data_IF_233107666851
#
_entry.id   IF_233107666851
#
_cell.length_a   1.000
_cell.length_b   1.000
_cell.length_c   1.000
_cell.angle_alpha   90.00
_cell.angle_beta   90.00
_cell.angle_gamma   90.00
#
_symmetry.space_group_name_H-M   'P 1'
#
loop_
_entity.id
_entity.type
_entity.pdbx_description
1 polymer ?
#
# COMPACT_ATOMS: atom_id res chain seq x y z
N UNK A 1 -32.66 30.20 -41.72
CA UNK A 1 -32.94 29.12 -40.67
C UNK A 1 -32.28 28.18 -40.41
N UNK A 2 -31.21 27.67 -41.14
CA UNK A 2 -30.29 26.35 -40.36
C UNK A 2 -28.99 27.16 -40.54
N UNK A 3 -29.00 28.28 -40.62
CA UNK A 3 -27.40 28.82 -40.80
C UNK A 3 -27.37 29.45 -38.93
N UNK A 4 -28.91 30.08 -38.48
CA UNK A 4 -28.76 29.94 -37.28
C UNK A 4 -29.09 29.35 -36.17
N UNK A 5 -29.14 28.35 -36.62
CA UNK A 5 -28.93 26.82 -35.43
C UNK A 5 -27.88 26.52 -35.41
N UNK A 6 -26.90 26.50 -36.72
CA UNK A 6 -25.51 25.97 -36.60
C UNK A 6 -24.97 26.79 -35.61
N UNK A 7 -24.63 28.61 -35.83
CA UNK A 7 -23.85 29.15 -34.50
C UNK A 7 -24.75 29.04 -33.37
N UNK A 8 -25.56 28.77 -32.99
CA UNK A 8 -26.29 27.96 -31.81
C UNK A 8 -25.64 26.87 -31.25
N UNK A 9 -24.65 26.18 -31.77
CA UNK A 9 -24.00 24.94 -31.50
C UNK A 9 -22.76 25.57 -30.72
N UNK A 10 -22.40 26.70 -31.52
CA UNK A 10 -20.69 26.65 -31.22
C UNK A 10 -20.70 27.20 -30.18
N UNK A 11 -21.52 27.77 -29.55
CA UNK A 11 -20.67 28.54 -27.86
C UNK A 11 -21.17 27.31 -27.01
N UNK A 12 -20.40 26.24 -26.94
CA UNK A 12 -19.76 24.98 -26.15
C UNK A 12 -18.94 26.00 -25.13
N UNK A 13 -19.07 26.52 -24.22
CA UNK A 13 -17.54 27.00 -23.62
C UNK A 13 -16.12 25.69 -23.27
N UNK A 14 -15.57 26.57 -24.45
CA UNK A 14 -14.63 26.09 -24.56
C UNK A 14 -13.43 26.33 -23.91
N UNK A 15 -13.29 25.28 -22.20
CA UNK A 15 -12.77 25.73 -21.06
C UNK A 15 -11.36 25.87 -21.86
N UNK A 16 -10.74 27.01 -21.97
CA UNK A 16 -9.56 27.18 -22.29
C UNK A 16 -8.66 26.57 -21.21
N UNK A 17 -7.57 26.05 -22.03
CA UNK A 17 -6.33 25.46 -20.81
C UNK A 17 -5.47 26.63 -19.54
N UNK A 18 -5.57 27.35 -20.38
CA UNK A 18 -5.05 29.12 -20.11
C UNK A 18 -5.90 29.24 -18.74
N UNK A 19 -7.23 29.03 -18.63
CA UNK A 19 -8.22 29.18 -17.70
C UNK A 19 -8.14 28.21 -16.58
N UNK A 20 -7.73 26.64 -16.71
CA UNK A 20 -7.91 26.08 -15.41
C UNK A 20 -6.25 26.54 -14.99
N UNK A 21 -5.32 26.73 -15.42
CA UNK A 21 -3.79 27.09 -15.10
C UNK A 21 -4.21 28.75 -14.67
N UNK A 22 -4.86 29.35 -14.67
CA UNK A 22 -4.87 30.78 -14.01
C UNK A 22 -5.71 30.64 -12.74
N UNK A 23 -6.71 29.44 -12.75
CA UNK A 23 -7.60 29.15 -11.90
C UNK A 23 -7.03 28.50 -10.77
N UNK A 24 -5.61 27.66 -11.27
CA UNK A 24 -4.63 26.96 -10.40
C UNK A 24 -3.94 27.70 -9.44
N UNK A 25 -3.07 28.78 -10.48
CA UNK A 25 -2.14 30.51 -9.78
C UNK A 25 -3.18 30.72 -8.63
N UNK A 26 -4.19 31.47 -9.23
CA UNK A 26 -5.16 32.52 -8.25
C UNK A 26 -5.42 31.42 -7.24
N UNK A 27 -5.48 30.37 -6.63
CA UNK A 27 -5.91 29.26 -5.63
C UNK A 27 -4.72 28.37 -4.99
N UNK A 28 -3.60 28.70 -5.52
CA UNK A 28 -2.79 28.15 -5.18
C UNK A 28 -2.16 27.79 -3.65
N UNK A 29 -2.56 28.92 -3.03
CA UNK A 29 -2.60 29.12 -1.34
C UNK A 29 -3.44 27.78 -0.87
N UNK A 30 -5.01 27.55 -1.20
CA UNK A 30 -5.84 26.49 -0.95
C UNK A 30 -5.54 25.75 -1.30
N UNK A 31 -4.96 25.20 -2.71
CA UNK A 31 -4.66 23.80 -2.40
C UNK A 31 -2.83 23.57 -1.50
N UNK A 32 -1.71 24.32 -1.66
CA UNK A 32 -0.73 24.25 -0.20
C UNK A 32 -1.49 24.05 0.84
N UNK A 33 -2.32 24.41 1.98
CA UNK A 33 -3.10 24.31 2.80
C UNK A 33 -3.36 22.76 2.65
N UNK A 34 -4.19 22.95 2.06
CA UNK A 34 -4.83 21.26 1.86
C UNK A 34 -4.25 20.08 2.09
N UNK A 35 -3.11 19.73 1.17
CA UNK A 35 -1.87 19.22 1.14
C UNK A 35 -1.41 19.12 2.29
N UNK A 36 -0.79 20.51 3.01
CA UNK A 36 0.01 20.66 4.28
C UNK A 36 -1.00 19.94 5.17
N UNK A 37 -2.42 20.18 5.70
CA UNK A 37 -3.21 19.58 6.55
C UNK A 37 -3.63 17.84 5.93
N UNK A 38 -3.71 17.54 5.08
CA UNK A 38 -3.66 16.20 4.87
C UNK A 38 -2.68 15.33 5.27
N UNK A 39 -1.30 16.04 4.92
CA UNK A 39 0.29 15.45 5.45
C UNK A 39 0.27 15.33 6.85
N UNK A 40 -0.02 16.69 7.64
CA UNK A 40 0.31 16.63 9.02
C UNK A 40 -0.97 15.64 10.05
N UNK A 41 -2.22 15.67 9.04
CA UNK A 41 -3.00 14.32 9.90
C UNK A 41 -2.38 13.11 9.35
N UNK A 42 -1.86 12.87 8.38
CA UNK A 42 -1.43 11.32 7.82
C UNK A 42 -0.35 11.14 8.65
N UNK A 43 0.69 12.22 8.92
CA UNK A 43 2.26 12.33 9.93
C UNK A 43 1.63 11.98 11.80
N UNK A 44 0.44 12.50 12.19
CA UNK A 44 0.27 12.42 13.28
C UNK A 44 -0.50 10.63 13.47
N UNK A 45 -0.89 10.87 12.79
CA UNK A 45 -1.90 9.66 12.41
C UNK A 45 -0.62 8.22 12.08
N UNK A 46 0.22 8.43 11.86
CA UNK A 46 1.88 7.13 11.33
C UNK A 46 2.76 7.16 12.33
N UNK A 47 2.30 8.43 13.26
CA UNK A 47 3.89 8.34 14.61
C UNK A 47 2.89 8.40 15.81
N UNK A 48 2.24 8.21 16.29
CA UNK A 48 1.19 8.56 17.35
C UNK A 48 -0.67 6.95 17.54
N UNK A 49 -0.76 6.98 16.37
CA UNK A 49 -1.85 6.35 16.39
C UNK A 49 -1.47 5.13 16.47
N UNK A 50 -0.85 4.93 14.62
CA UNK A 50 -0.84 3.47 14.61
C UNK A 50 0.55 2.59 15.42
N UNK A 51 -0.10 1.38 15.83
CA UNK A 51 0.95 0.88 16.88
C UNK A 51 2.25 0.19 16.16
N UNK A 52 3.58 -0.61 15.91
CA UNK A 52 4.23 -1.08 15.53
C UNK A 52 4.08 -2.16 15.39
N UNK A 53 4.46 -2.72 14.05
CA UNK A 53 4.08 -4.13 14.27
C UNK A 53 5.73 -4.38 13.82
N UNK A 54 6.13 -5.83 14.20
CA UNK A 54 7.45 -6.39 14.07
C UNK A 54 7.11 -7.88 13.42
N UNK A 55 8.22 -7.91 11.82
CA UNK A 55 8.25 -9.47 11.27
C UNK A 55 9.13 -9.94 11.71
N UNK A 56 8.83 -11.61 12.28
CA UNK A 56 9.97 -12.66 12.56
C UNK A 56 10.20 -12.96 11.24
N UNK A 57 10.95 -13.95 10.65
CA UNK A 57 11.11 -14.88 9.71
C UNK A 57 12.24 -16.02 10.06
N UNK A 58 11.37 -16.77 9.39
CA UNK A 58 12.71 -18.26 9.31
C UNK A 58 12.85 -18.85 8.08
N UNK A 59 13.62 -19.14 7.30
CA UNK A 59 14.34 -19.84 5.93
C UNK A 59 14.38 -21.35 6.34
N UNK A 60 13.59 -22.11 5.46
CA UNK A 60 13.52 -23.56 5.19
C UNK A 60 13.88 -24.18 3.99
N UNK A 61 14.77 -24.87 3.92
CA UNK A 61 15.46 -25.88 3.00
C UNK A 61 14.49 -27.25 2.77
N UNK A 62 13.88 -27.41 1.75
CA UNK A 62 13.14 -28.57 1.57
C UNK A 62 14.05 -29.43 0.35
N UNK A 63 14.72 -30.53 0.99
CA UNK A 63 15.52 -31.35 -0.27
C UNK A 63 15.48 -33.08 0.25
N UNK A 64 16.35 -33.62 -0.23
CA UNK A 64 16.61 -35.25 -0.08
C UNK A 64 17.37 -35.39 1.42
N UNK A 65 17.63 -36.19 2.05
CA UNK A 65 18.71 -36.28 3.09
C UNK A 65 19.88 -36.36 2.71
N UNK A 66 20.60 -36.39 3.50
CA UNK A 66 22.73 -36.54 2.49
C UNK A 66 22.21 -37.86 2.48
N UNK A 67 22.09 -38.81 1.15
CA UNK A 67 22.09 -39.98 0.75
C UNK A 67 23.37 -39.70 -0.05
N UNK A 68 24.21 -40.65 -0.42
CA UNK A 68 25.08 -40.91 -1.43
C UNK A 68 24.78 -41.24 -2.70
N UNK A 69 23.23 -40.90 -3.25
CA UNK A 69 23.07 -40.88 -4.46
C UNK A 69 22.43 -39.54 -4.96
N UNK A 70 23.04 -39.38 -6.34
CA UNK A 70 23.05 -38.12 -7.01
C UNK A 70 21.78 -38.05 -7.31
N UNK A 71 21.97 -36.52 -7.44
CA UNK A 71 20.69 -35.33 -7.24
C UNK A 71 20.51 -35.20 -8.80
N UNK A 72 19.52 -35.78 -9.05
CA UNK A 72 18.92 -35.67 -10.78
C UNK A 72 17.97 -34.39 -11.26
N UNK A 73 17.79 -33.58 -11.98
CA UNK A 73 16.90 -32.53 -12.44
C UNK A 73 15.65 -32.80 -11.75
N UNK A 74 14.97 -34.13 -12.17
CA UNK A 74 13.53 -34.66 -11.66
C UNK A 74 13.17 -34.22 -9.74
N UNK A 75 14.16 -34.44 -9.06
CA UNK A 75 14.38 -34.49 -7.62
C UNK A 75 14.48 -33.38 -7.56
N UNK A 76 14.95 -32.24 -8.09
CA UNK A 76 14.50 -30.72 -7.57
C UNK A 76 13.51 -30.48 -7.93
N UNK A 77 12.91 -30.43 -9.08
CA UNK A 77 11.08 -30.20 -9.43
C UNK A 77 10.51 -30.85 -8.31
N UNK A 78 10.87 -31.90 -8.14
CA UNK A 78 9.57 -32.26 -7.61
C UNK A 78 9.96 -32.11 -5.77
N UNK A 79 10.86 -31.34 -5.33
CA UNK A 79 10.98 -30.43 -3.98
C UNK A 79 10.57 -29.18 -4.26
N UNK A 80 10.57 -28.34 -5.63
CA UNK A 80 10.01 -27.27 -5.31
C UNK A 80 8.52 -27.58 -5.78
N UNK A 81 7.43 -28.57 -6.03
CA UNK A 81 6.54 -28.63 -5.59
C UNK A 81 5.57 -29.07 -4.51
N UNK A 82 6.94 -29.96 -4.16
CA UNK A 82 6.84 -30.05 -2.71
C UNK A 82 6.70 -28.91 -1.65
N UNK A 83 7.70 -28.00 -1.82
CA UNK A 83 7.46 -26.53 -1.34
C UNK A 83 6.42 -25.86 -0.80
N UNK A 84 5.35 -26.14 -2.22
CA UNK A 84 4.20 -25.49 -2.44
C UNK A 84 3.46 -26.32 -1.68
N UNK A 85 3.56 -27.56 -1.54
CA UNK A 85 2.14 -28.34 -0.64
C UNK A 85 2.86 -27.82 0.58
N UNK A 86 3.80 -27.89 1.27
CA UNK A 86 4.64 -27.40 2.68
C UNK A 86 3.59 -26.04 3.06
N UNK A 87 4.05 -24.98 2.25
CA UNK A 87 3.69 -23.72 2.54
C UNK A 87 1.82 -23.92 2.63
N UNK A 88 0.99 -24.68 2.25
CA UNK A 88 -0.47 -24.81 2.83
C UNK A 88 -0.12 -25.48 4.38
N UNK A 89 0.71 -26.40 4.37
CA UNK A 89 0.87 -27.64 5.09
C UNK A 89 0.79 -26.66 6.77
N UNK A 90 1.86 -25.75 6.76
CA UNK A 90 2.72 -25.18 7.80
C UNK A 90 1.33 -23.76 8.75
N UNK A 91 0.74 -23.78 7.58
CA UNK A 91 -1.09 -22.84 7.77
C UNK A 91 -1.48 -23.51 8.31
N UNK A 92 -1.61 -24.68 8.65
CA UNK A 92 -3.17 -24.90 9.07
C UNK A 92 -3.10 -25.01 10.14
N UNK A 93 -4.45 -25.03 10.77
CA UNK A 93 -5.12 -24.77 12.52
C UNK A 93 -4.06 -25.57 13.14
N UNK A 94 -4.22 -26.74 12.67
CA UNK A 94 -3.89 -28.34 14.03
C UNK A 94 -2.30 -27.87 13.80
N UNK A 95 -1.37 -27.72 12.89
CA UNK A 95 -0.02 -28.01 12.99
C UNK A 95 0.04 -26.26 14.01
N UNK A 96 -0.09 -25.00 13.60
CA UNK A 96 0.15 -23.72 15.06
C UNK A 96 -0.79 -23.84 15.96
N UNK A 97 -2.05 -24.48 15.94
CA UNK A 97 -2.57 -25.42 17.29
C UNK A 97 -1.76 -25.92 18.43
N UNK A 98 -1.18 -26.91 17.66
CA UNK A 98 -0.11 -27.94 18.13
C UNK A 98 1.48 -27.25 18.62
N UNK A 99 1.38 -26.66 18.04
CA UNK A 99 2.94 -25.56 18.18
C UNK A 99 2.82 -24.86 19.05
N UNK A 100 1.78 -23.88 19.13
CA UNK A 100 1.61 -23.20 20.27
C UNK A 100 1.18 -23.81 21.79
N UNK A 101 0.48 -24.76 21.57
CA UNK A 101 0.39 -25.67 22.97
C UNK A 101 1.82 -25.92 23.29
N UNK A 102 2.58 -27.24 22.70
CA UNK A 102 3.84 -27.19 23.17
C UNK A 102 4.86 -26.18 23.84
N UNK A 103 4.87 -25.05 23.32
CA UNK A 103 5.71 -23.97 23.21
C UNK A 103 4.99 -23.08 24.34
N UNK A 104 3.55 -23.54 24.80
CA UNK A 104 3.00 -22.79 26.46
C UNK A 104 2.37 -20.74 26.00
N UNK A 105 2.43 -21.03 24.68
CA UNK A 105 2.27 -19.79 23.64
C UNK A 105 0.57 -19.63 23.69
N UNK A 106 0.36 -18.60 24.43
CA UNK A 106 -1.34 -18.44 24.62
C UNK A 106 -2.36 -17.46 23.70
N UNK A 107 -2.32 -18.21 22.33
CA UNK A 107 -2.76 -17.52 21.41
C UNK A 107 -3.74 -18.00 20.49
N UNK A 108 -4.58 -17.61 20.11
CA UNK A 108 -5.70 -18.01 19.42
C UNK A 108 -5.11 -18.63 17.93
N UNK A 109 -4.76 -20.28 17.75
CA UNK A 109 -4.44 -20.52 16.28
C UNK A 109 -4.91 -19.84 14.84
N UNK A 110 -6.12 -19.45 15.22
CA UNK A 110 -6.90 -18.67 14.02
C UNK A 110 -5.97 -17.50 13.87
N UNK A 111 -6.25 -16.65 14.84
CA UNK A 111 -5.49 -15.46 14.97
C UNK A 111 -3.85 -15.63 14.26
N UNK A 112 -3.59 -16.23 14.68
CA UNK A 112 -2.04 -16.98 14.30
C UNK A 112 -2.26 -17.30 12.88
N UNK A 113 -2.68 -17.93 12.33
CA UNK A 113 -2.53 -18.39 10.91
C UNK A 113 -3.24 -16.93 10.46
N UNK A 114 -4.17 -15.81 10.42
CA UNK A 114 -4.12 -14.93 9.65
C UNK A 114 -3.27 -14.19 9.64
N UNK A 115 -1.85 -13.77 10.57
CA UNK A 115 -0.67 -13.12 10.60
C UNK A 115 0.19 -13.95 10.05
N UNK A 116 0.37 -15.33 9.62
CA UNK A 116 1.42 -16.51 9.28
C UNK A 116 1.72 -16.00 8.13
N UNK A 117 2.47 -15.86 7.32
CA UNK A 117 2.68 -16.08 5.78
C UNK A 117 3.47 -16.99 5.52
N UNK A 118 3.62 -18.01 4.47
CA UNK A 118 4.69 -19.11 4.41
C UNK A 118 4.66 -19.26 2.25
N UNK A 119 5.79 -19.05 2.15
CA UNK A 119 5.93 -18.76 0.40
C UNK A 119 7.28 -19.14 0.21
N UNK A 120 7.09 -19.53 -1.26
CA UNK A 120 7.91 -20.41 -1.95
C UNK A 120 9.20 -19.43 -2.35
N UNK A 121 10.30 -19.48 -2.05
CA UNK A 121 11.13 -18.40 -2.91
C UNK A 121 11.62 -18.67 -4.42
N UNK A 122 10.78 -18.19 -5.25
CA UNK A 122 10.68 -18.65 -6.56
C UNK A 122 12.15 -19.55 -7.08
N UNK A 123 11.41 -20.46 -7.80
CA UNK A 123 12.26 -21.39 -8.17
C UNK A 123 13.60 -22.22 -7.39
N UNK A 124 13.31 -21.85 -6.42
CA UNK A 124 14.25 -22.75 -5.00
C UNK A 124 13.28 -23.66 -4.18
N UNK A 125 14.54 -24.38 -3.92
CA UNK A 125 13.56 -25.52 -2.71
C UNK A 125 13.50 -24.69 -1.33
N UNK A 126 13.46 -23.57 -1.33
CA UNK A 126 13.32 -22.77 -0.16
C UNK A 126 11.94 -22.12 0.42
N UNK A 127 11.75 -22.01 1.33
CA UNK A 127 10.81 -21.81 1.82
C UNK A 127 10.99 -20.72 3.15
N UNK A 128 10.04 -19.75 2.76
CA UNK A 128 9.97 -18.15 3.98
C UNK A 128 9.00 -18.49 4.42
N UNK A 129 9.14 -18.54 5.59
CA UNK A 129 7.64 -18.74 7.16
C UNK A 129 8.37 -17.08 7.59
N UNK A 130 6.78 -16.24 7.79
CA UNK A 130 7.12 -15.38 8.64
C UNK A 130 5.36 -15.18 9.42
N UNK A 131 5.89 -14.07 10.48
CA UNK A 131 5.14 -13.95 11.34
C UNK A 131 4.84 -12.26 12.16
N UNK A 132 4.14 -12.22 11.63
CA UNK A 132 3.73 -10.27 12.23
C UNK A 132 2.83 -10.05 13.28
N UNK A 133 3.62 -9.47 14.56
CA UNK A 133 3.03 -9.17 15.50
C UNK A 133 3.44 -7.62 16.58
N UNK A 134 2.34 -7.09 16.97
CA UNK A 134 2.93 -6.29 18.00
C UNK A 134 4.21 -6.24 19.08
N UNK A 135 4.29 -7.29 19.96
CA UNK A 135 5.45 -7.75 20.04
C UNK A 135 6.19 -8.83 19.17
N UNK A 136 7.34 -7.94 19.54
CA UNK A 136 8.65 -8.68 18.81
C UNK A 136 9.31 -9.75 19.38
N UNK A 137 9.07 -10.46 20.92
CA UNK A 137 9.72 -11.54 21.30
C UNK A 137 8.43 -12.54 21.14
N UNK A 138 6.90 -12.08 20.78
CA UNK A 138 6.08 -13.31 20.35
C UNK A 138 6.17 -13.39 18.77
N UNK A 139 6.37 -12.23 18.25
CA UNK A 139 6.39 -12.70 16.76
C UNK A 139 7.90 -13.92 16.83
N UNK A 140 8.80 -13.83 17.67
CA UNK A 140 9.98 -14.69 17.29
C UNK A 140 9.83 -15.88 17.53
N UNK A 141 9.17 -16.11 18.78
CA UNK A 141 8.68 -17.57 19.16
C UNK A 141 7.76 -17.82 18.84
N UNK A 142 6.45 -17.17 18.18
CA UNK A 142 5.70 -18.16 17.20
C UNK A 142 6.32 -18.71 15.99
N UNK A 143 7.25 -18.02 14.93
CA UNK A 143 7.72 -18.00 14.24
C UNK A 143 8.32 -19.05 14.32
N UNK A 144 9.26 -19.82 15.34
CA UNK A 144 9.86 -20.63 15.90
C UNK A 144 9.41 -21.60 16.32
N UNK A 145 7.94 -21.84 16.91
CA UNK A 145 7.61 -23.13 17.90
C UNK A 145 6.78 -23.33 16.81
N UNK A 146 6.10 -22.63 15.49
CA UNK A 146 5.54 -23.18 14.33
C UNK A 146 6.16 -24.00 13.22
N UNK A 147 8.38 -23.44 13.10
CA UNK A 147 9.07 -24.21 12.80
C UNK A 147 9.35 -25.24 13.27
N UNK A 148 9.70 -25.66 13.91
CA UNK A 148 10.02 -26.22 15.01
C UNK A 148 9.29 -27.62 14.73
N UNK A 149 8.18 -27.62 14.94
CA UNK A 149 6.82 -28.21 15.42
C UNK A 149 6.44 -28.53 13.46
N UNK A 150 6.75 -27.83 12.46
CA UNK A 150 6.56 -28.51 10.89
C UNK A 150 7.74 -29.08 10.36
N UNK A 151 8.90 -29.31 11.11
CA UNK A 151 9.94 -29.85 10.78
C UNK A 151 9.52 -31.35 11.29
N UNK A 152 8.99 -31.62 12.61
CA UNK A 152 8.73 -32.45 13.26
C UNK A 152 8.05 -33.55 12.83
N UNK A 153 6.74 -32.94 12.01
CA UNK A 153 5.52 -33.24 11.05
C UNK A 153 5.65 -33.47 9.50
N UNK A 154 6.90 -32.89 9.50
CA UNK A 154 7.03 -32.88 7.49
C UNK A 154 7.87 -34.22 7.37
N UNK A 155 8.61 -34.53 8.60
CA UNK A 155 9.47 -35.79 8.80
C UNK A 155 8.69 -37.04 8.45
N UNK A 156 7.33 -36.99 9.10
CA UNK A 156 6.73 -37.82 9.14
C UNK A 156 5.46 -38.82 7.86
N UNK A 157 5.80 -37.31 7.35
CA UNK A 157 4.72 -37.32 5.95
C UNK A 157 5.53 -38.04 4.81
N UNK A 158 6.73 -37.32 4.53
CA UNK A 158 7.30 -38.27 3.29
C UNK A 158 8.98 -38.83 3.63
N UNK A 159 8.89 -39.79 3.43
CA UNK A 159 10.05 -40.62 3.62
C UNK A 159 11.13 -39.69 2.55
N UNK A 160 12.51 -40.16 3.23
CA UNK A 160 13.02 -39.25 2.48
C UNK A 160 13.43 -37.52 2.03
N UNK A 161 12.47 -36.97 2.69
CA UNK A 161 12.06 -35.48 2.45
C UNK A 161 12.89 -34.86 3.77
N UNK A 162 13.67 -34.06 3.70
CA UNK A 162 14.74 -33.27 4.84
C UNK A 162 14.26 -32.20 4.93
N UNK A 163 13.83 -31.26 5.80
CA UNK A 163 13.70 -29.97 5.94
C UNK A 163 14.75 -29.48 6.77
N UNK A 164 15.07 -28.55 6.46
CA UNK A 164 16.70 -27.78 7.71
C UNK A 164 16.17 -26.46 7.50
N UNK A 165 16.22 -25.64 8.35
CA UNK A 165 16.48 -24.25 8.93
C UNK A 165 17.69 -24.00 8.23
N UNK A 166 17.99 -23.04 7.55
CA UNK A 166 19.12 -22.21 6.91
C UNK A 166 19.05 -21.15 7.56
N UNK A 167 17.74 -19.90 8.02
CA UNK A 167 18.05 -18.87 8.61
C UNK A 167 17.16 -18.95 9.43
N UNK A 168 17.89 -19.05 10.76
CA UNK A 168 17.30 -19.35 12.45
C UNK A 168 16.19 -17.72 12.44
N UNK A 169 15.24 -18.26 13.20
CA UNK A 169 14.41 -16.86 13.52
C UNK A 169 15.26 -15.66 14.57
N UNK A 170 15.62 -14.88 13.95
CA UNK A 170 16.39 -13.80 14.58
C UNK A 170 14.91 -12.84 15.15
N UNK A 171 15.37 -12.32 16.46
CA UNK A 171 14.53 -11.02 17.03
C UNK A 171 14.62 -9.80 16.35
N UNK A 172 13.17 -9.76 15.60
CA UNK A 172 13.55 -8.28 15.06
C UNK A 172 13.36 -6.79 15.55
N UNK A 173 14.26 -6.23 15.25
CA UNK A 173 14.93 -4.78 15.74
C UNK A 173 13.99 -4.12 15.18
N UNK A 174 13.74 -3.83 14.28
CA UNK A 174 12.86 -2.69 13.40
C UNK A 174 11.35 -3.12 13.07
N UNK A 175 10.29 -2.35 13.66
CA UNK A 175 9.17 -2.41 12.99
C UNK A 175 9.03 -2.06 11.18
N UNK A 176 8.11 -3.49 10.91
CA UNK A 176 8.01 -3.70 9.24
C UNK A 176 6.52 -2.43 8.88
N UNK A 177 5.57 -2.35 10.01
CA UNK A 177 4.69 -1.61 9.56
C UNK A 177 4.35 0.02 11.18
N UNK A 178 3.65 0.77 10.93
CA UNK A 178 3.47 1.41 9.68
C UNK A 178 5.25 1.77 8.31
N UNK A 179 4.75 2.08 7.19
CA UNK A 179 5.56 2.34 6.61
C UNK A 179 5.46 3.82 6.40
N UNK A 180 5.69 4.54 7.17
CA UNK A 180 5.95 6.37 7.82
C UNK A 180 5.73 7.02 6.55
N UNK A 181 6.93 6.53 5.87
CA UNK A 181 7.49 7.30 4.65
C UNK A 181 5.91 7.57 3.65
N UNK A 182 5.74 5.99 3.41
CA UNK A 182 4.42 5.91 2.11
C UNK A 182 3.50 6.35 2.46
N UNK A 183 2.99 6.36 4.19
CA UNK A 183 1.81 7.22 3.96
C UNK A 183 1.68 8.19 4.07
N UNK A 184 2.89 9.28 4.65
CA UNK A 184 2.72 10.55 4.45
C UNK A 184 2.50 10.48 2.62
N UNK A 185 4.08 10.19 1.88
CA UNK A 185 3.82 10.61 0.99
C UNK A 185 2.32 9.84 -0.37
N UNK A 186 1.62 9.15 0.24
CA UNK A 186 0.50 8.86 -0.35
C UNK A 186 -0.76 9.99 -0.19
N UNK A 187 -0.42 10.49 1.38
CA UNK A 187 -1.48 11.45 2.11
C UNK A 187 -1.11 13.10 1.34
N UNK A 188 0.03 12.97 0.83
CA UNK A 188 0.21 14.71 0.18
C UNK A 188 -0.50 14.32 -0.99
N UNK A 189 -0.06 13.30 -2.05
CA UNK A 189 -0.90 13.36 -3.14
C UNK A 189 -2.37 13.37 -2.86
N UNK A 190 -2.69 12.77 -2.45
CA UNK A 190 -3.88 13.00 -2.00
C UNK A 190 -4.79 13.91 -1.91
N UNK A 191 -3.95 14.41 -0.80
CA UNK A 191 -4.32 16.02 -0.77
C UNK A 191 -3.80 17.37 -1.84
N UNK A 192 -3.12 16.75 -2.15
CA UNK A 192 -2.99 17.97 -3.62
C UNK A 192 -3.97 17.38 -4.67
N UNK A 193 -4.33 16.18 -5.20
CA UNK A 193 -5.52 16.03 -5.77
C UNK A 193 -7.17 16.71 -5.69
N UNK A 194 -7.16 16.34 -3.99
CA UNK A 194 -8.27 17.03 -3.76
C UNK A 194 -7.96 18.52 -3.41
N UNK A 195 -7.19 19.38 -3.41
CA UNK A 195 -6.76 20.69 -3.86
C UNK A 195 -6.77 21.17 -4.69
N UNK A 196 -6.65 20.36 -6.05
CA UNK A 196 -6.46 20.82 -6.86
C UNK A 196 -7.93 20.96 -7.66
N UNK A 197 -9.00 19.56 -7.06
CA UNK A 197 -10.01 19.67 -7.16
C UNK A 197 -11.19 20.36 -6.57
N UNK A 198 -10.86 21.14 -5.49
CA UNK A 198 -11.45 22.13 -5.36
C UNK A 198 -11.10 23.14 -5.36
N UNK A 199 -9.87 23.61 -6.01
CA UNK A 199 -9.45 24.92 -6.31
C UNK A 199 -10.12 25.29 -7.73
N UNK A 200 -10.27 24.23 -8.47
CA UNK A 200 -11.32 24.10 -10.24
C UNK A 200 -12.49 23.75 -9.43
N UNK A 201 -12.99 23.58 -8.74
CA UNK A 201 -14.74 23.50 -8.61
C UNK A 201 -14.79 24.91 -7.95
N UNK A 202 -14.15 25.30 -7.03
CA UNK A 202 -14.66 26.77 -6.92
C UNK A 202 -14.35 27.85 -8.06
N UNK A 203 -13.37 27.46 -9.00
CA UNK A 203 -13.12 28.72 -10.25
C UNK A 203 -14.42 28.50 -10.70
N UNK A 204 -15.03 27.29 -11.71
CA UNK A 204 -15.68 26.99 -12.31
C UNK A 204 -16.99 27.54 -11.48
N UNK A 205 -17.22 27.56 -9.97
CA UNK A 205 -18.12 28.74 -9.56
C UNK A 205 -18.17 29.83 -9.52
N UNK A 206 -17.06 30.67 -10.08
CA UNK A 206 -16.56 31.52 -9.53
C UNK A 206 -17.24 32.81 -10.92
N UNK A 207 -18.48 32.63 -11.31
CA UNK A 207 -18.85 33.37 -12.26
C UNK A 207 -18.50 35.30 -12.52
N UNK A 208 -17.59 35.32 -11.98
CA UNK A 208 -16.77 36.97 -12.27
C UNK A 208 -16.03 37.39 -13.40
N UNK A 209 -16.80 37.81 -14.23
CA UNK A 209 -16.22 38.35 -15.55
C UNK A 209 -14.84 38.87 -15.29
N UNK A 210 -13.66 38.40 -15.52
CA UNK A 210 -12.65 38.93 -15.48
C UNK A 210 -11.88 39.43 -16.68
N UNK A 211 -12.21 39.24 -17.54
CA UNK A 211 -11.78 40.71 -19.05
C UNK A 211 -12.99 41.25 -19.55
N UNK A 212 -12.34 42.23 -20.34
CA UNK A 212 -13.64 42.51 -21.29
C UNK A 212 -14.13 42.77 -22.30
N UNK A 213 -13.33 41.49 -23.15
CA UNK A 213 -13.99 40.83 -23.92
C UNK A 213 -14.98 39.75 -23.81
N UNK A 214 -14.97 39.05 -22.98
CA UNK A 214 -15.86 38.41 -21.96
C UNK A 214 -17.59 38.94 -21.87
N UNK A 215 -16.79 40.45 -21.65
CA UNK A 215 -18.15 41.01 -20.41
C UNK A 215 -18.91 41.61 -22.14
N UNK A 216 -18.11 42.06 -23.02
CA UNK A 216 -18.38 42.42 -24.71
C UNK A 216 -19.18 41.22 -25.00
N UNK A 217 -18.91 40.05 -26.00
CA UNK A 217 -19.48 39.11 -25.80
C UNK A 217 -20.86 38.41 -25.37
N UNK A 218 -20.59 38.78 -24.21
CA UNK A 218 -21.94 38.36 -23.44
C UNK A 218 -23.01 39.64 -23.63
N UNK A 219 -23.14 40.71 -23.70
CA UNK A 219 -23.50 41.71 -23.65
C UNK A 219 -23.76 41.86 -24.88
N UNK A 220 -22.99 41.96 -25.63
CA UNK A 220 -23.20 42.44 -27.42
C UNK A 220 -23.06 44.26 -27.18
N UNK A 221 -22.72 44.64 -26.52
CA UNK A 221 -22.11 46.30 -26.76
C UNK A 221 -20.76 46.36 -26.35
N UNK A 222 -19.95 47.50 -26.61
CA UNK A 222 -18.79 47.76 -26.68
C UNK A 222 -18.70 47.97 -25.30
N UNK A 223 -17.23 47.62 -24.49
CA UNK A 223 -17.51 48.30 -23.25
C UNK A 223 -16.37 49.36 -23.12
N UNK A 224 -16.83 50.49 -22.68
CA UNK A 224 -16.63 52.25 -22.86
C UNK A 224 -15.49 51.85 -22.01
N UNK A 225 -15.50 51.47 -20.89
CA UNK A 225 -14.56 51.91 -20.11
C UNK A 225 -14.80 51.29 -18.85
N UNK A 226 -13.52 51.05 -17.58
CA UNK A 226 -13.66 50.53 -16.11
C UNK A 226 -13.24 51.07 -15.09
N UNK A 227 -14.28 51.46 -14.34
CA UNK A 227 -14.13 51.79 -13.06
C UNK A 227 -12.95 51.37 -12.53
N UNK A 228 -12.01 51.47 -11.82
CA UNK A 228 -11.36 50.83 -10.70
C UNK A 228 -11.58 50.79 -9.38
N UNK A 229 -11.61 49.80 -8.76
CA UNK A 229 -11.97 49.91 -7.04
C UNK A 229 -11.04 50.47 -6.20
N UNK A 230 -11.33 51.33 -5.73
CA UNK A 230 -10.18 52.56 -5.06
C UNK A 230 -10.22 51.86 -3.59
N UNK A 231 -10.17 50.60 -3.61
CA UNK A 231 -9.77 49.54 -1.87
C UNK A 231 -8.70 48.60 -2.60
N UNK A 232 -8.32 48.64 -3.76
CA UNK A 232 -6.94 47.87 -4.31
C UNK A 232 -5.31 48.85 -4.79
N UNK A 233 -6.01 50.02 -5.11
CA UNK A 233 -4.44 51.30 -4.86
C UNK A 233 -4.32 51.40 -3.58
N UNK A 234 -3.56 50.47 -2.97
CA UNK A 234 -2.64 50.74 -1.84
C UNK A 234 -1.38 49.86 -2.33
#
# INVERSE_FOLDING_TARGET
MLKFMEESRMNEEIIKIEDIVDGLKKRWQLIVTITLIATIISAVVSFFIIKPKYEASAKLFVGKEATTENYNNSDITMYQQLVKTYTSLIKTEDLVGKALKDNNIDLDPKIVVSELSAEQITNTQLMQVKYISKNKEEAANVVKAVTDEFIKESSALIKNADVKIIESVKLPENPVSPNKKMNIAIAMLLGLMVGVGLALLLEFMDNTFKDKESLEDIIGVPVLGAIPDQEKVK
#
